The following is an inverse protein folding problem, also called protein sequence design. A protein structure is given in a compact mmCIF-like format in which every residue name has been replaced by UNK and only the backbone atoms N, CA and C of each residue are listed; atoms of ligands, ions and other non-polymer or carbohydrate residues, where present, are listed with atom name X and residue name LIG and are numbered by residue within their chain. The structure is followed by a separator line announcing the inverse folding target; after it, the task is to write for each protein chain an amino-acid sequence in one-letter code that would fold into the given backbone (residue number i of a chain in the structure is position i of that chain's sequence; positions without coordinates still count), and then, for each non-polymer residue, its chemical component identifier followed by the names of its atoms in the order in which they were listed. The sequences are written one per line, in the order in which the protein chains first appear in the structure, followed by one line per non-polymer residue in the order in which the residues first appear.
data_IF_120583427225
#
_entry.id   IF_120583427225
#
_cell.length_a   1.000
_cell.length_b   1.000
_cell.length_c   1.000
_cell.angle_alpha   90.00
_cell.angle_beta   90.00
_cell.angle_gamma   90.00
#
_symmetry.space_group_name_H-M   'P 1'
#
loop_
_entity.id
_entity.type
_entity.pdbx_description
1 polymer ?
#
# COMPACT_ATOMS: atom_id res chain seq x y z
N UNK A 1 -7.52 2.93 -2.56
CA UNK A 1 -6.93 2.07 -2.84
C UNK A 1 -5.15 2.18 -2.23
N UNK A 2 -4.95 1.09 -2.07
CA UNK A 2 -3.23 0.72 -1.41
C UNK A 2 -2.57 -0.10 -2.57
N UNK A 3 -1.69 0.31 -3.18
CA UNK A 3 -0.72 -0.16 -4.43
C UNK A 3 -0.17 -1.42 -3.73
N UNK A 4 -0.06 -2.56 -3.56
CA UNK A 4 1.19 -3.76 -3.59
C UNK A 4 2.43 -3.61 -4.42
N UNK A 5 3.29 -4.19 -3.93
CA UNK A 5 4.49 -4.41 -4.72
C UNK A 5 5.58 -5.46 -4.05
N UNK A 6 6.10 -6.35 -4.92
CA UNK A 6 6.58 -7.47 -4.71
C UNK A 6 8.37 -6.94 -4.52
N UNK A 7 8.55 -5.74 -4.13
CA UNK A 7 9.88 -5.18 -4.25
C UNK A 7 9.98 -5.47 -2.70
N UNK A 8 10.42 -6.44 -2.05
CA UNK A 8 10.36 -6.74 -0.56
C UNK A 8 11.91 -5.66 -0.19
N UNK A 9 12.17 -5.96 1.09
CA UNK A 9 13.87 -5.73 1.61
C UNK A 9 14.80 -6.19 0.56
N UNK A 10 14.41 -7.44 0.98
CA UNK A 10 15.72 -8.58 0.03
C UNK A 10 15.83 -8.19 -1.38
N UNK A 11 14.96 -7.71 -1.98
CA UNK A 11 14.94 -7.43 -3.46
C UNK A 11 15.15 -5.99 -3.86
N UNK A 12 14.77 -5.26 -3.04
CA UNK A 12 15.39 -4.13 -2.61
C UNK A 12 16.96 -3.96 -2.46
N UNK A 13 17.32 -4.43 -1.85
CA UNK A 13 19.04 -4.84 -1.19
C UNK A 13 19.71 -5.11 -2.28
N UNK A 14 19.43 -6.57 -3.39
CA UNK A 14 20.18 -7.17 -4.71
C UNK A 14 20.38 -5.89 -5.39
N UNK A 15 19.23 -4.92 -5.49
CA UNK A 15 19.65 -4.14 -6.35
C UNK A 15 20.21 -2.48 -5.76
N UNK A 16 21.04 -2.98 -4.59
CA UNK A 16 21.80 -1.72 -4.03
C UNK A 16 20.90 -0.89 -3.68
N UNK A 17 19.34 -0.98 -2.97
CA UNK A 17 18.48 0.13 -2.76
C UNK A 17 17.76 -0.03 -1.23
N UNK A 18 18.14 0.66 -0.81
CA UNK A 18 17.79 0.81 0.50
C UNK A 18 16.39 0.70 1.06
N UNK A 19 16.14 -0.14 2.16
CA UNK A 19 14.69 -0.32 2.83
C UNK A 19 13.78 0.70 2.98
N UNK A 20 12.52 0.34 2.53
CA UNK A 20 11.71 1.48 2.69
C UNK A 20 11.21 1.82 3.90
N UNK A 21 10.71 3.27 4.16
CA UNK A 21 10.53 4.04 5.19
C UNK A 21 9.16 3.28 5.73
N UNK A 22 9.29 2.50 7.17
CA UNK A 22 8.16 1.66 7.70
C UNK A 22 7.14 2.83 8.77
N UNK A 23 7.82 3.75 8.59
CA UNK A 23 6.71 4.93 8.28
C UNK A 23 5.34 4.93 7.33
N UNK A 24 5.86 4.28 6.17
CA UNK A 24 5.16 4.63 4.88
C UNK A 24 4.72 3.19 3.84
N UNK A 25 5.45 2.13 4.85
CA UNK A 25 5.05 1.11 4.29
C UNK A 25 4.31 -0.29 5.59
N UNK A 26 3.33 -1.21 4.85
CA UNK A 26 3.23 -2.08 5.52
C UNK A 26 4.17 -3.42 4.78
N UNK A 27 5.17 -4.16 5.63
CA UNK A 27 6.08 -5.29 5.22
C UNK A 27 4.69 -6.47 5.45
N UNK A 28 4.39 -6.94 4.02
CA UNK A 28 3.14 -8.43 4.18
C UNK A 28 4.59 -9.48 4.23
N UNK A 29 4.21 -10.13 4.90
CA UNK A 29 4.91 -11.25 5.77
C UNK A 29 3.84 -12.89 5.38
N UNK A 30 4.72 -14.02 5.58
CA UNK A 30 4.20 -15.10 5.36
C UNK A 30 4.24 -15.82 6.98
N UNK A 31 3.48 -17.08 7.01
CA UNK A 31 3.23 -16.64 8.55
C UNK A 31 5.11 -17.67 9.14
N UNK A 32 6.07 -18.15 8.76
CA UNK A 32 7.27 -18.11 9.21
C UNK A 32 8.24 -16.81 9.29
N UNK A 33 7.50 -15.71 9.00
CA UNK A 33 8.06 -14.17 8.97
C UNK A 33 8.67 -13.40 8.13
N UNK A 34 9.03 -14.80 6.97
CA UNK A 34 9.38 -14.12 5.27
C UNK A 34 8.89 -12.57 4.64
N UNK A 35 9.17 -11.86 4.62
CA UNK A 35 8.58 -10.19 3.67
C UNK A 35 8.55 -11.01 2.77
N UNK A 36 7.18 -11.20 2.12
CA UNK A 36 6.48 -11.61 0.88
C UNK A 36 6.47 -10.61 -0.20
N UNK A 37 5.78 -9.33 0.19
CA UNK A 37 5.57 -7.84 -0.11
C UNK A 37 5.01 -6.81 0.37
N UNK A 38 5.23 -5.52 -0.52
CA UNK A 38 4.96 -4.22 1.05
C UNK A 38 3.98 -3.66 0.19
N UNK A 39 2.95 -2.97 1.51
CA UNK A 39 1.89 -2.20 0.91
C UNK A 39 2.37 -0.79 0.78
N UNK A 40 2.40 -0.04 0.26
CA UNK A 40 3.23 1.63 -0.15
C UNK A 40 1.78 2.77 0.43
N UNK A 41 1.66 2.73 1.32
CA UNK A 41 0.97 3.85 1.71
C UNK A 41 0.92 5.43 1.11
N UNK A 42 1.78 5.82 1.07
CA UNK A 42 2.25 7.16 0.18
C UNK A 42 2.19 6.93 -1.21
N UNK A 43 1.66 5.65 -1.72
CA UNK A 43 1.42 5.60 -3.18
C UNK A 43 -0.58 5.09 -3.37
N UNK A 44 -0.91 5.68 -2.18
CA UNK A 44 -2.33 5.32 -1.99
C UNK A 44 -3.13 6.81 -2.98
N UNK A 45 -3.96 5.68 -3.45
CA UNK A 45 -4.74 6.53 -4.30
C UNK A 45 -6.41 7.53 -4.03
N UNK A 46 -7.13 7.89 -4.37
CA UNK A 46 -8.47 7.32 -4.28
C UNK A 46 -9.25 6.94 -5.96
N UNK A 47 -10.22 5.98 -5.97
CA UNK A 47 -10.71 5.35 -6.75
C UNK A 47 -12.00 5.24 -6.96
N UNK A 48 -13.23 5.00 -7.97
CA UNK A 48 -14.15 4.79 -7.81
C UNK A 48 -14.64 3.12 -8.19
N UNK A 49 -15.48 2.73 -7.63
CA UNK A 49 -15.90 1.30 -7.03
C UNK A 49 -16.50 0.94 -8.78
N UNK A 50 -17.25 1.35 -9.96
CA UNK A 50 -17.41 1.52 -11.22
C UNK A 50 -15.62 1.17 -12.02
N UNK A 51 -14.71 1.40 -11.44
CA UNK A 51 -13.27 1.60 -12.10
C UNK A 51 -12.41 0.49 -11.56
N UNK A 52 -12.67 -0.25 -10.49
CA UNK A 52 -12.03 -1.59 -9.62
C UNK A 52 -12.47 -2.60 -10.30
N UNK A 53 -11.85 -3.61 -10.83
CA UNK A 53 -12.51 -5.19 -11.30
C UNK A 53 -11.77 -5.65 -9.87
N UNK A 54 -12.66 -6.41 -9.53
CA UNK A 54 -12.45 -7.93 -8.51
C UNK A 54 -10.94 -8.47 -9.26
N UNK A 55 -10.06 -9.03 -8.54
CA UNK A 55 -9.18 -10.22 -8.74
C UNK A 55 -10.13 -11.53 -8.13
N UNK A 56 -10.34 -12.57 -8.97
CA UNK A 56 -11.06 -13.75 -8.70
C UNK A 56 -9.54 -14.33 -8.11
N UNK A 57 -9.29 -14.89 -6.96
CA UNK A 57 -8.10 -15.70 -5.99
C UNK A 57 -8.89 -17.25 -5.79
N UNK A 58 -8.20 -18.26 -5.82
CA UNK A 58 -8.52 -19.46 -6.50
C UNK A 58 -7.75 -20.00 -4.85
N UNK A 59 -8.52 -20.45 -3.85
CA UNK A 59 -8.79 -19.99 -2.68
C UNK A 59 -7.93 -21.67 -1.98
N UNK A 60 -8.21 -22.12 -3.02
CA UNK A 60 -7.42 -24.12 -2.64
C UNK A 60 -6.26 -24.30 -3.15
N UNK A 61 -5.98 -23.62 -3.93
CA UNK A 61 -4.27 -23.26 -4.54
C UNK A 61 -3.65 -22.12 -3.67
N UNK A 62 -3.23 -22.89 -3.13
CA UNK A 62 -1.78 -21.93 -1.98
C UNK A 62 -0.46 -21.04 -3.20
N UNK A 63 -1.14 -20.02 -2.92
CA UNK A 63 -0.61 -19.61 -4.00
C UNK A 63 0.23 -17.93 -3.35
N UNK A 64 1.09 -17.12 -3.86
CA UNK A 64 1.23 -16.09 -3.78
C UNK A 64 0.49 -14.75 -3.22
N UNK A 65 -0.60 -14.50 -4.36
CA UNK A 65 -1.75 -13.72 -3.59
C UNK A 65 -2.50 -14.22 -2.54
N UNK A 66 -2.63 -15.86 -2.26
CA UNK A 66 -3.49 -16.17 -0.95
C UNK A 66 -2.27 -15.82 0.34
N UNK A 67 -1.60 -15.77 0.18
CA UNK A 67 -0.67 -15.38 1.52
C UNK A 67 -0.51 -13.91 1.73
N UNK A 68 -0.91 -13.27 0.80
CA UNK A 68 -1.05 -11.64 0.93
C UNK A 68 -1.80 -11.63 1.09
N UNK A 69 -3.28 -12.16 0.93
CA UNK A 69 -4.59 -11.82 1.71
C UNK A 69 -4.67 -12.08 3.11
N UNK A 70 -3.80 -13.61 3.25
CA UNK A 70 -4.11 -14.14 4.76
C UNK A 70 -3.59 -13.08 5.57
N UNK A 71 -2.30 -12.21 5.42
CA UNK A 71 -1.90 -11.82 5.77
C UNK A 71 -2.87 -10.26 6.21
N UNK A 72 -3.06 -10.07 5.02
CA UNK A 72 -4.05 -8.21 4.79
C UNK A 72 -5.18 -8.45 6.35
N UNK A 73 -5.79 -9.78 5.83
CA UNK A 73 -6.99 -9.84 6.75
C UNK A 73 -6.70 -10.00 7.65
N UNK A 74 -5.90 -10.84 8.59
CA UNK A 74 -5.31 -10.45 9.54
C UNK A 74 -4.83 -8.88 10.36
N UNK A 75 -4.64 -8.10 9.44
CA UNK A 75 -3.97 -7.29 9.72
C UNK A 75 -4.41 -5.68 9.38
N UNK A 76 -5.73 -6.19 9.08
CA UNK A 76 -6.17 -5.14 8.22
C UNK A 76 -6.66 -3.56 8.78
N UNK A 77 -7.11 -3.66 10.10
CA UNK A 77 -7.53 -3.13 11.25
C UNK A 77 -5.95 -1.66 11.13
N UNK A 78 -4.74 -2.55 11.13
CA UNK A 78 -3.60 -1.93 11.57
C UNK A 78 -3.32 -1.26 10.06
N UNK A 79 -3.56 -1.69 8.68
CA UNK A 79 -3.50 -1.00 7.82
C UNK A 79 -3.73 -0.12 7.20
N UNK A 80 -5.21 -0.30 7.84
CA UNK A 80 -6.13 0.79 8.20
C UNK A 80 -5.50 2.45 8.35
N UNK A 81 -5.51 1.93 9.68
CA UNK A 81 -5.13 3.11 10.76
C UNK A 81 -3.42 3.56 10.56
N UNK A 82 -2.40 2.53 9.72
CA UNK A 82 -1.62 3.43 9.20
C UNK A 82 -1.39 4.47 8.01
N UNK A 83 -2.79 4.16 7.25
CA UNK A 83 -3.44 4.92 5.85
C UNK A 83 -3.89 5.98 6.35
N UNK A 84 -4.54 6.04 7.48
CA UNK A 84 -5.16 7.05 7.85
C UNK A 84 -4.26 8.54 8.66
N UNK A 85 -3.22 8.03 9.35
CA UNK A 85 -2.19 8.38 9.63
C UNK A 85 -1.38 9.04 8.43
N UNK A 86 -0.58 8.36 7.56
CA UNK A 86 0.03 8.68 6.62
C UNK A 86 -0.65 9.68 5.95
N UNK A 87 -2.09 9.65 5.58
CA UNK A 87 -3.32 9.92 4.76
C UNK A 87 -2.77 11.92 5.89
N UNK A 88 -2.86 12.02 6.92
CA UNK A 88 -3.17 13.07 8.06
C UNK A 88 -1.87 13.91 7.48
N UNK A 89 -0.77 12.96 8.12
CA UNK A 89 0.61 13.70 8.00
C UNK A 89 0.77 14.31 6.54
N UNK A 90 0.44 13.99 5.69
CA UNK A 90 0.74 14.61 4.29
C UNK A 90 -0.10 15.72 3.91
N UNK A 91 -1.43 15.65 4.38
CA UNK A 91 -2.47 16.73 4.27
C UNK A 91 -2.00 18.07 4.95
N UNK A 92 -1.88 17.21 6.45
CA UNK A 92 -1.21 18.57 7.50
C UNK A 92 0.28 19.01 7.47
N UNK A 93 0.61 19.12 6.20
CA UNK A 93 1.91 18.80 5.81
C UNK A 93 2.74 19.16 7.04
N UNK A 94 2.41 18.08 8.24
CA UNK A 94 3.68 17.80 9.16
C UNK A 94 4.78 18.14 8.92
N UNK A 95 5.54 17.31 7.99
CA UNK A 95 7.15 17.74 7.66
C UNK A 95 7.43 17.30 6.01
N UNK A 96 8.55 18.22 5.51
CA UNK A 96 8.77 17.52 4.50
C UNK A 96 8.85 16.27 3.63
N UNK A 97 9.36 15.35 4.52
CA UNK A 97 9.17 14.15 4.25
C UNK A 97 8.23 13.21 3.83
N UNK A 98 7.16 13.62 4.53
CA UNK A 98 5.71 13.51 3.92
C UNK A 98 5.13 14.50 2.66
N UNK A 99 5.43 15.18 2.33
CA UNK A 99 5.23 15.88 1.46
C UNK A 99 5.68 15.33 0.10
N UNK A 100 7.53 15.26 0.26
CA UNK A 100 7.97 14.63 -0.80
C UNK A 100 7.72 13.39 -1.02
N UNK A 101 7.56 11.96 -0.17
CA UNK A 101 7.36 10.92 -0.04
C UNK A 101 5.91 10.32 -0.58
N UNK A 102 5.08 11.24 -0.58
CA UNK A 102 3.53 10.61 -0.22
C UNK A 102 3.12 11.39 -2.15
N UNK A 103 2.11 10.55 -2.64
CA UNK A 103 1.24 11.38 -3.47
C UNK A 103 0.60 12.38 -2.85
N UNK A 104 0.50 13.27 -3.56
CA UNK A 104 -0.61 14.96 -3.81
C UNK A 104 -2.04 14.13 -3.40
N UNK A 105 -2.31 14.05 -2.18
CA UNK A 105 -3.83 13.25 -1.75
C UNK A 105 -4.88 13.78 -2.25
N UNK A 106 -4.73 15.60 -1.56
CA UNK A 106 -5.38 16.20 -2.29
C UNK A 106 -6.35 16.17 -3.36
N UNK A 107 -5.22 16.67 -4.58
CA UNK A 107 -5.04 16.84 -5.75
C UNK A 107 -5.46 15.74 -6.36
N UNK A 108 -5.14 14.77 -6.34
CA UNK A 108 -5.91 13.24 -6.49
C UNK A 108 -7.79 13.35 -6.34
N UNK A 109 -7.92 13.59 -5.17
CA UNK A 109 -9.83 13.82 -4.68
C UNK A 109 -10.16 15.04 -5.45
N UNK A 110 -9.18 15.93 -6.04
CA UNK A 110 -9.95 17.03 -6.45
C UNK A 110 -10.28 16.36 -8.35
N UNK A 111 -8.90 16.21 -8.48
CA UNK A 111 -9.06 15.17 -9.97
C UNK A 111 -10.20 14.22 -10.47
N UNK A 112 -10.47 13.22 -9.30
CA UNK A 112 -10.97 12.33 -9.56
C UNK A 112 -12.44 12.65 -9.84
N UNK A 113 -13.29 13.65 -9.09
CA UNK A 113 -14.31 14.46 -9.72
C UNK A 113 -14.81 14.65 -10.77
N UNK A 114 -13.56 14.91 -11.73
CA UNK A 114 -13.46 15.34 -13.33
C UNK A 114 -13.37 14.22 -14.09
N UNK A 115 -13.04 12.63 -13.11
CA UNK A 115 -13.12 11.65 -13.73
C UNK A 115 -14.06 11.47 -14.35
N UNK A 116 -14.64 10.90 -15.78
CA UNK A 116 -15.73 10.61 -16.29
C UNK A 116 -15.52 9.14 -16.24
N UNK A 117 -16.54 8.34 -15.90
CA UNK A 117 -16.90 6.59 -16.14
C UNK A 117 -17.32 6.62 -17.70
#
# INVERSE_FOLDING_TARGET
MLPLTSQTTNERKKRGKKKRAAVLTTFVKESNGTEIANILHNNMIPVFDSVVTPLNIDVEKDSYEINEIRYIRKNHEEIIGKASKVYEKRVNNYNDFYVKACCDFKKLEQEISGYKK
#
